data_IF_142191474318
#
_entry.id   IF_142191474318
#
_cell.length_a   1.000
_cell.length_b   1.000
_cell.length_c   1.000
_cell.angle_alpha   90.00
_cell.angle_beta   90.00
_cell.angle_gamma   90.00
#
_symmetry.space_group_name_H-M   'P 1'
#
loop_
_entity.id
_entity.type
_entity.pdbx_description
1 polymer ?
#
# COMPACT_ATOMS: atom_id res chain seq x y z
N UNK A 1 12.41 20.83 -77.95
CA UNK A 1 13.59 20.50 -76.70
C UNK A 1 12.25 20.39 -75.44
N UNK A 2 12.37 18.85 -75.14
CA UNK A 2 11.50 18.00 -74.42
C UNK A 2 12.70 17.79 -73.07
N UNK A 3 12.41 18.39 -72.34
CA UNK A 3 13.68 18.01 -70.93
C UNK A 3 13.19 16.43 -69.90
N UNK A 4 13.65 15.90 -69.96
CA UNK A 4 13.37 14.78 -68.78
C UNK A 4 13.30 15.22 -67.38
N UNK A 5 12.48 15.46 -66.38
CA UNK A 5 12.21 15.14 -64.99
C UNK A 5 13.11 13.99 -64.66
N UNK A 6 14.03 13.93 -63.75
CA UNK A 6 14.77 13.10 -63.36
C UNK A 6 13.87 12.72 -61.68
N UNK A 7 13.20 12.03 -61.11
CA UNK A 7 13.03 11.37 -60.03
C UNK A 7 14.19 10.81 -59.38
N UNK A 8 14.84 11.65 -58.29
CA UNK A 8 15.85 10.87 -57.04
C UNK A 8 14.86 9.89 -56.46
N UNK A 9 14.20 8.72 -56.51
CA UNK A 9 13.57 7.79 -55.36
C UNK A 9 14.66 7.96 -54.77
N UNK A 10 14.76 8.59 -53.28
CA UNK A 10 16.15 8.18 -51.84
C UNK A 10 15.49 7.24 -51.26
N UNK A 11 15.79 6.15 -51.25
CA UNK A 11 15.29 4.98 -50.31
C UNK A 11 15.83 5.46 -49.63
N UNK A 12 14.65 5.03 -48.25
CA UNK A 12 14.73 5.52 -46.90
C UNK A 12 15.98 4.00 -46.58
N UNK A 13 17.16 4.69 -45.97
CA UNK A 13 17.66 2.70 -45.94
C UNK A 13 16.84 2.46 -44.17
N UNK A 14 16.83 1.19 -44.41
CA UNK A 14 15.99 0.60 -43.41
C UNK A 14 17.51 -0.10 -42.69
N UNK A 15 16.98 0.61 -41.34
CA UNK A 15 18.45 0.32 -40.44
C UNK A 15 17.98 -0.81 -40.10
N UNK A 16 18.99 -1.91 -39.30
CA UNK A 16 18.67 -3.14 -39.13
C UNK A 16 17.90 -3.07 -37.89
N UNK A 17 17.03 -3.99 -37.97
CA UNK A 17 15.84 -3.94 -36.62
C UNK A 17 16.72 -4.70 -35.65
N UNK A 18 16.39 -4.01 -34.51
CA UNK A 18 17.55 -4.65 -33.33
C UNK A 18 16.83 -5.03 -32.13
N UNK A 19 17.20 -7.03 -31.84
CA UNK A 19 17.08 -7.92 -31.60
C UNK A 19 16.45 -7.75 -30.31
N UNK A 20 15.70 -7.49 -29.45
CA UNK A 20 15.54 -7.18 -27.84
C UNK A 20 15.86 -8.38 -26.89
N UNK A 21 16.49 -7.68 -25.65
CA UNK A 21 16.20 -9.05 -24.86
C UNK A 21 14.92 -9.22 -24.00
N UNK A 22 14.21 -9.97 -23.42
CA UNK A 22 13.53 -9.99 -22.49
C UNK A 22 13.91 -10.28 -20.56
N UNK A 23 13.34 -8.99 -20.00
CA UNK A 23 13.11 -9.11 -18.83
C UNK A 23 12.17 -9.73 -18.20
N UNK A 24 12.21 -11.23 -17.65
CA UNK A 24 11.02 -11.38 -16.76
C UNK A 24 11.15 -11.46 -15.78
N UNK A 25 10.42 -10.41 -15.31
CA UNK A 25 10.16 -10.10 -13.97
C UNK A 25 9.26 -10.65 -13.09
N UNK A 26 9.95 -11.44 -12.00
CA UNK A 26 8.85 -11.90 -10.64
C UNK A 26 8.69 -10.97 -10.10
N UNK A 27 7.31 -11.59 -9.21
CA UNK A 27 7.01 -10.81 -7.82
C UNK A 27 8.14 -10.78 -6.94
N UNK A 28 8.10 -9.38 -5.94
CA UNK A 28 8.99 -9.30 -5.02
C UNK A 28 8.90 -10.35 -3.97
N UNK A 29 10.00 -11.25 -3.64
CA UNK A 29 10.62 -11.75 -2.37
C UNK A 29 10.60 -10.77 -1.00
N UNK A 30 9.81 -10.69 -0.55
CA UNK A 30 10.13 -9.77 1.12
C UNK A 30 10.82 -10.24 2.07
N UNK A 31 12.01 -9.88 2.51
CA UNK A 31 12.69 -10.02 3.68
C UNK A 31 12.29 -9.50 4.55
N UNK A 32 11.07 -8.61 4.75
CA UNK A 32 10.64 -7.65 5.82
C UNK A 32 10.00 -8.26 7.31
N UNK A 33 9.86 -7.36 8.03
CA UNK A 33 9.32 -8.14 9.55
C UNK A 33 7.96 -8.35 9.32
N UNK A 34 7.14 -9.89 9.20
CA UNK A 34 6.18 -10.32 8.59
C UNK A 34 6.27 -11.13 7.12
N UNK A 35 7.29 -11.01 6.56
CA UNK A 35 7.35 -11.73 5.82
C UNK A 35 6.48 -11.26 4.28
N UNK A 36 6.54 -12.43 3.34
CA UNK A 36 5.48 -11.84 1.82
C UNK A 36 4.39 -11.25 2.18
N UNK A 37 4.09 -12.29 3.41
CA UNK A 37 2.25 -12.20 3.14
C UNK A 37 1.63 -10.96 3.63
N UNK A 38 2.73 -10.32 4.50
CA UNK A 38 2.45 -8.86 4.80
C UNK A 38 2.29 -7.69 3.82
N UNK A 39 2.91 -8.08 2.71
CA UNK A 39 3.39 -6.82 1.54
C UNK A 39 2.21 -7.41 0.83
N UNK A 40 1.75 -6.47 -0.27
CA UNK A 40 0.79 -6.75 -1.25
C UNK A 40 1.24 -5.15 -2.39
N UNK A 41 3.06 -6.20 -2.77
CA UNK A 41 3.43 -5.37 -3.86
C UNK A 41 3.00 -6.27 -5.16
N UNK A 42 2.39 -5.07 -5.64
CA UNK A 42 1.55 -5.80 -7.18
C UNK A 42 2.20 -4.95 -8.48
N UNK A 43 3.06 -4.22 -8.40
CA UNK A 43 4.49 -3.86 -8.96
C UNK A 43 5.34 -3.25 -9.52
N UNK A 44 5.85 -3.12 -10.34
CA UNK A 44 7.67 -3.03 -10.61
C UNK A 44 7.57 -1.75 -10.92
N UNK A 45 8.72 -0.64 -10.75
CA UNK A 45 9.20 0.24 -11.33
C UNK A 45 10.49 0.15 -12.08
N UNK A 46 10.55 -0.44 -12.96
CA UNK A 46 11.75 -0.80 -14.10
C UNK A 46 12.75 0.45 -14.37
N UNK A 47 13.87 0.02 -14.22
CA UNK A 47 15.16 1.37 -14.89
C UNK A 47 16.03 0.06 -14.77
N UNK A 48 16.86 0.99 -16.27
CA UNK A 48 17.84 -0.15 -17.16
C UNK A 48 18.94 1.00 -17.37
N UNK A 49 20.30 0.71 -16.76
CA UNK A 49 21.31 1.57 -16.69
C UNK A 49 20.90 2.85 -15.90
N UNK A 50 20.16 3.41 -15.28
CA UNK A 50 19.74 4.58 -14.87
C UNK A 50 18.51 5.01 -15.51
N UNK A 51 17.97 4.44 -17.04
CA UNK A 51 17.04 4.95 -17.79
C UNK A 51 15.51 4.19 -16.74
N UNK A 52 14.67 5.24 -16.71
CA UNK A 52 13.16 4.45 -16.32
C UNK A 52 12.23 4.30 -17.58
N UNK A 53 12.13 3.09 -17.72
CA UNK A 53 11.23 2.46 -18.58
C UNK A 53 9.91 1.93 -18.61
N UNK A 54 9.28 2.06 -16.96
CA UNK A 54 7.97 2.19 -17.10
C UNK A 54 7.51 1.08 -15.54
N UNK A 55 6.44 1.32 -15.36
CA UNK A 55 5.79 0.39 -14.59
C UNK A 55 4.43 -0.76 -14.88
N UNK A 56 5.28 -1.59 -14.38
CA UNK A 56 4.40 -2.85 -14.80
C UNK A 56 3.76 -3.96 -13.38
N UNK A 57 2.99 -4.23 -13.71
CA UNK A 57 1.86 -5.12 -12.83
C UNK A 57 2.44 -6.58 -12.77
N UNK A 58 3.20 -6.98 -11.81
CA UNK A 58 4.17 -8.06 -11.68
C UNK A 58 3.00 -9.59 -11.74
N UNK A 59 3.60 -10.38 -12.37
CA UNK A 59 5.16 -10.99 -13.21
C UNK A 59 4.82 -10.18 -14.28
N UNK A 60 6.07 -9.62 -15.16
CA UNK A 60 6.37 -9.10 -15.96
C UNK A 60 6.91 -9.42 -17.07
N UNK A 61 6.70 -9.32 -18.47
CA UNK A 61 8.10 -9.88 -19.78
C UNK A 61 7.98 -8.36 -20.31
N UNK A 62 9.12 -7.49 -19.99
CA UNK A 62 9.64 -6.38 -20.62
C UNK A 62 10.70 -6.81 -21.49
N UNK A 63 10.36 -6.50 -22.61
CA UNK A 63 11.57 -6.14 -23.94
C UNK A 63 11.95 -4.58 -23.58
N UNK A 64 13.26 -4.97 -23.87
CA UNK A 64 14.53 -3.82 -23.81
C UNK A 64 15.74 -4.22 -25.08
N UNK A 65 16.02 -2.95 -25.20
CA UNK A 65 17.09 -3.07 -26.35
C UNK A 65 18.45 -2.22 -25.66
N UNK A 66 18.71 -3.47 -25.17
CA UNK A 66 20.61 -3.57 -24.66
C UNK A 66 20.90 -4.60 -24.43
N UNK A 67 22.65 -4.68 -24.57
CA UNK A 67 23.37 -5.71 -24.33
C UNK A 67 24.56 -5.62 -23.15
N UNK A 68 25.61 -6.60 -23.22
CA UNK A 68 26.26 -6.62 -22.42
C UNK A 68 26.27 -6.36 -20.82
N UNK A 69 26.88 -5.68 -19.88
CA UNK A 69 26.76 -5.98 -18.86
C UNK A 69 25.94 -4.45 -18.58
N UNK A 70 24.56 -4.58 -17.91
CA UNK A 70 23.67 -3.95 -17.39
C UNK A 70 22.96 -3.74 -16.21
N UNK A 71 22.80 -2.39 -16.00
CA UNK A 71 22.10 -2.45 -14.34
C UNK A 71 20.75 -2.54 -14.55
N UNK A 72 20.00 -3.46 -13.91
CA UNK A 72 18.52 -3.49 -13.73
C UNK A 72 18.09 -3.26 -12.03
N UNK A 73 17.58 -1.83 -12.38
CA UNK A 73 16.69 -1.70 -11.06
C UNK A 73 14.78 -1.79 -10.82
N UNK A 74 14.84 -2.37 -9.92
CA UNK A 74 12.79 -2.80 -9.80
C UNK A 74 12.78 -1.94 -8.72
N UNK A 75 11.93 -0.61 -8.78
CA UNK A 75 11.65 -0.02 -7.17
C UNK A 75 10.04 -0.81 -6.78
N UNK A 76 9.69 -1.39 -5.77
CA UNK A 76 8.69 -2.01 -5.20
C UNK A 76 7.02 -0.87 -5.30
N UNK A 77 6.73 -1.30 -6.25
CA UNK A 77 5.15 -0.11 -6.50
C UNK A 77 3.95 -1.20 -5.49
N UNK A 78 2.73 -0.28 -5.04
CA UNK A 78 1.81 -0.53 -4.39
C UNK A 78 0.58 0.36 -4.70
N UNK A 79 -0.58 0.11 -4.47
CA UNK A 79 -1.52 0.76 -5.09
C UNK A 79 -2.04 1.26 -4.23
N UNK A 80 -1.32 2.79 -4.16
CA UNK A 80 -1.89 3.85 -3.07
C UNK A 80 -3.22 4.13 -2.98
N UNK A 81 -3.93 4.13 -1.51
CA UNK A 81 -5.40 3.95 -1.01
C UNK A 81 -5.60 3.00 -2.00
N UNK A 82 -5.53 2.24 -2.33
CA UNK A 82 -6.59 1.21 -2.78
C UNK A 82 -6.85 0.99 -4.40
N UNK A 83 -6.24 2.66 -5.05
CA UNK A 83 -6.71 2.86 -6.39
C UNK A 83 -5.40 2.10 -7.47
N UNK A 84 -6.31 1.10 -8.39
CA UNK A 84 -5.65 0.03 -9.15
C UNK A 84 -4.85 0.66 -10.31
N UNK A 85 -5.37 1.89 -10.59
CA UNK A 85 -5.36 2.54 -11.78
C UNK A 85 -3.87 3.22 -11.91
N UNK A 86 -3.19 3.68 -10.69
CA UNK A 86 -2.15 4.11 -10.56
C UNK A 86 -1.17 3.93 -9.45
N UNK A 87 -0.65 2.63 -9.71
CA UNK A 87 0.44 2.49 -8.63
C UNK A 87 1.47 3.06 -8.85
N UNK A 88 1.61 3.65 -7.25
CA UNK A 88 3.08 4.50 -7.15
C UNK A 88 4.05 3.48 -6.29
N UNK A 89 5.17 4.48 -6.33
CA UNK A 89 6.70 3.55 -5.63
C UNK A 89 5.87 3.58 -4.74
N UNK A 90 6.66 2.86 -3.40
CA UNK A 90 6.07 2.87 -2.36
C UNK A 90 7.69 2.90 -1.60
N UNK A 91 7.59 4.10 -0.92
CA UNK A 91 9.03 4.70 -0.20
C UNK A 91 9.80 4.27 0.76
N UNK A 92 9.19 3.35 0.90
CA UNK A 92 9.80 2.64 2.45
C UNK A 92 10.49 1.14 2.20
N UNK A 93 9.88 0.74 1.09
CA UNK A 93 11.16 -0.26 0.75
C UNK A 93 12.16 -0.49 -0.56
N UNK A 94 12.94 -1.19 0.09
CA UNK A 94 14.32 -0.96 -0.63
C UNK A 94 13.85 -1.34 -2.41
N UNK A 95 14.97 -0.40 -3.04
CA UNK A 95 14.67 -1.11 -4.87
C UNK A 95 15.92 -2.47 -4.87
N UNK A 96 15.42 -3.22 -5.61
CA UNK A 96 16.38 -4.03 -6.11
C UNK A 96 17.09 -3.68 -7.12
N UNK A 97 18.47 -3.76 -7.01
CA UNK A 97 19.49 -3.45 -7.96
C UNK A 97 20.55 -4.42 -8.12
N UNK A 98 20.44 -5.51 -9.40
CA UNK A 98 21.77 -6.46 -10.04
C UNK A 98 22.23 -5.89 -11.33
N UNK A 99 23.21 -6.79 -11.92
CA UNK A 99 24.01 -6.33 -13.22
C UNK A 99 23.73 -7.80 -13.27
N UNK A 100 23.34 -7.63 -15.12
CA UNK A 100 23.25 -8.85 -15.74
C UNK A 100 23.87 -8.49 -17.34
N UNK A 101 24.40 -9.82 -17.61
CA UNK A 101 25.01 -9.30 -18.71
C UNK A 101 23.82 -10.03 -19.83
N UNK A 102 23.36 -9.28 -20.56
CA UNK A 102 22.63 -9.26 -21.76
C UNK A 102 22.84 -9.99 -22.82
N UNK A 103 22.33 -10.61 -23.49
CA UNK A 103 22.47 -11.40 -24.81
C UNK A 103 21.09 -11.24 -25.63
N UNK A 104 21.04 -10.49 -26.81
CA UNK A 104 20.17 -10.10 -27.64
C UNK A 104 19.07 -11.44 -27.95
N UNK A 105 17.68 -11.55 -27.83
CA UNK A 105 17.49 -12.38 -27.74
C UNK A 105 16.97 -13.66 -26.81
N UNK A 106 17.89 -13.65 -25.96
CA UNK A 106 17.40 -14.34 -24.57
C UNK A 106 16.40 -13.77 -23.75
N UNK A 107 15.55 -14.37 -22.96
CA UNK A 107 14.65 -14.04 -21.50
C UNK A 107 15.39 -14.15 -20.44
N UNK A 108 15.83 -13.41 -19.47
CA UNK A 108 16.02 -13.03 -18.16
C UNK A 108 15.23 -13.15 -17.32
N UNK A 109 15.56 -14.24 -16.46
CA UNK A 109 14.54 -14.25 -14.90
C UNK A 109 15.46 -13.00 -14.15
N UNK A 110 14.74 -11.94 -13.31
CA UNK A 110 14.69 -11.16 -12.77
C UNK A 110 14.14 -11.39 -10.96
N UNK A 111 14.39 -12.27 -10.55
CA UNK A 111 13.73 -12.32 -9.05
C UNK A 111 14.38 -10.99 -8.23
N UNK A 112 13.46 -10.19 -8.26
CA UNK A 112 13.53 -8.81 -7.26
C UNK A 112 13.57 -9.28 -5.87
N UNK A 113 14.21 -9.01 -5.04
CA UNK A 113 13.96 -8.86 -3.35
C UNK A 113 14.04 -7.83 -2.49
N UNK A 114 13.44 -7.50 -1.70
CA UNK A 114 13.22 -6.04 -1.12
C UNK A 114 12.69 -6.38 0.31
N UNK A 115 12.99 -4.94 1.22
CA UNK A 115 13.00 -5.59 2.84
C UNK A 115 12.76 -4.01 3.16
N UNK A 116 12.54 -3.63 4.39
CA UNK A 116 12.45 -1.83 4.43
C UNK A 116 13.81 -1.29 4.48
N UNK A 117 13.45 0.06 4.42
CA UNK A 117 14.50 1.01 4.18
C UNK A 117 15.22 1.23 5.65
N UNK A 118 16.26 1.48 5.97
CA UNK A 118 17.12 1.20 7.07
C UNK A 118 16.34 2.23 8.31
N UNK A 119 16.41 3.49 7.96
CA UNK A 119 16.18 4.88 8.38
C UNK A 119 14.22 4.98 8.36
N UNK A 120 13.73 3.70 8.49
CA UNK A 120 11.93 4.09 8.46
C UNK A 120 11.63 3.82 9.85
N UNK A 121 10.83 4.89 9.83
CA UNK A 121 10.03 4.87 11.55
C UNK A 121 8.82 4.32 11.88
N UNK A 122 8.40 3.05 12.52
CA UNK A 122 7.28 2.86 13.00
C UNK A 122 6.92 3.78 14.20
N UNK A 123 6.04 4.70 13.27
CA UNK A 123 5.12 5.93 15.05
C UNK A 123 4.58 5.14 16.28
N UNK A 124 4.28 4.03 15.81
CA UNK A 124 3.14 3.32 17.57
C UNK A 124 4.05 2.28 17.73
N UNK A 125 5.56 2.12 17.49
CA UNK A 125 6.70 1.24 17.55
C UNK A 125 6.62 -0.54 16.44
N UNK A 126 7.14 -1.40 16.04
CA UNK A 126 7.75 -2.24 15.76
C UNK A 126 6.94 -3.63 15.75
N UNK A 127 5.97 -4.42 15.94
CA UNK A 127 5.08 -5.33 15.76
C UNK A 127 4.05 -5.08 17.39
N UNK A 128 3.54 -4.26 17.42
CA UNK A 128 2.66 -3.61 18.60
C UNK A 128 1.49 -3.45 17.65
N UNK A 129 1.34 -3.50 16.22
CA UNK A 129 -0.08 -3.60 15.84
C UNK A 129 -0.50 -4.83 15.11
N UNK A 130 0.68 -5.68 14.99
CA UNK A 130 0.23 -7.02 15.00
C UNK A 130 -0.36 -7.96 16.39
N UNK A 131 -0.51 -7.65 17.49
CA UNK A 131 -1.20 -7.76 18.19
C UNK A 131 -0.78 -9.36 19.13
N UNK A 132 0.54 -9.78 18.53
CA UNK A 132 0.68 -11.02 18.75
C UNK A 132 1.81 -11.09 19.88
N UNK A 133 2.30 -9.90 20.24
CA UNK A 133 3.23 -9.25 21.53
C UNK A 133 2.86 -9.28 22.57
N UNK A 134 3.57 -8.69 23.48
CA UNK A 134 3.43 -8.62 24.94
C UNK A 134 3.56 -6.89 25.40
N UNK A 135 3.39 -6.54 24.21
CA UNK A 135 3.28 -4.70 24.58
C UNK A 135 2.19 -4.16 22.89
N UNK A 136 1.23 -4.19 22.72
CA UNK A 136 -0.03 -3.77 21.93
C UNK A 136 0.45 -2.83 21.76
N UNK A 137 -0.14 -2.20 20.51
CA UNK A 137 -1.05 -0.70 20.21
C UNK A 137 -2.05 -0.29 21.47
N UNK A 138 -2.21 0.72 22.30
CA UNK A 138 -3.20 1.15 23.11
C UNK A 138 -4.55 1.38 21.69
N UNK A 139 -5.32 0.74 22.40
CA UNK A 139 -6.77 1.41 21.69
C UNK A 139 -7.83 1.83 23.14
N UNK A 140 -8.66 2.39 22.04
CA UNK A 140 -9.84 2.61 23.45
C UNK A 140 -11.11 2.95 22.63
N UNK A 141 -11.91 2.25 23.57
CA UNK A 141 -13.38 2.51 22.66
C UNK A 141 -13.90 4.14 22.74
N UNK A 142 -14.70 4.52 21.89
CA UNK A 142 -14.48 5.81 22.09
C UNK A 142 -16.27 6.28 21.32
N UNK A 143 -16.76 4.88 21.09
CA UNK A 143 -18.72 4.99 20.85
C UNK A 143 -19.54 5.35 22.02
N UNK A 144 -19.04 5.21 23.38
CA UNK A 144 -20.07 5.54 24.39
C UNK A 144 -20.89 4.69 25.39
N UNK A 145 -20.44 3.70 24.65
CA UNK A 145 -21.26 2.33 24.78
C UNK A 145 -20.23 1.75 26.25
N UNK A 146 -21.21 1.27 26.83
CA UNK A 146 -20.99 0.71 28.37
C UNK A 146 -21.13 -1.39 27.89
N UNK A 147 -21.91 -1.62 27.03
CA UNK A 147 -22.18 -3.03 27.26
C UNK A 147 -21.28 -3.32 26.29
N UNK A 148 -21.00 -3.01 24.94
CA UNK A 148 -20.33 -3.71 24.00
C UNK A 148 -18.92 -2.97 23.42
N UNK A 149 -17.98 -4.14 23.65
CA UNK A 149 -16.75 -3.11 23.42
C UNK A 149 -16.20 -4.23 22.57
N UNK A 150 -14.94 -3.64 21.99
CA UNK A 150 -14.11 -4.34 20.88
C UNK A 150 -13.03 -5.51 21.23
N UNK A 151 -12.48 -6.71 21.01
CA UNK A 151 -12.46 -7.71 21.55
C UNK A 151 -10.41 -7.64 20.86
N UNK A 152 -9.61 -8.36 21.24
CA UNK A 152 -8.49 -8.76 20.28
C UNK A 152 -8.19 -10.29 20.78
N UNK A 153 -8.41 -10.91 19.29
CA UNK A 153 -8.86 -12.21 19.56
C UNK A 153 -7.83 -13.21 18.24
N UNK A 154 -7.84 -14.92 18.31
CA UNK A 154 -6.93 -15.07 17.46
C UNK A 154 -7.86 -15.74 16.47
N UNK A 155 -9.42 -16.07 17.20
CA UNK A 155 -10.31 -16.31 16.30
C UNK A 155 -10.75 -15.50 14.52
N UNK A 156 -9.98 -15.71 13.44
CA UNK A 156 -10.11 -15.62 12.20
C UNK A 156 -8.91 -14.18 11.98
N UNK A 157 -7.92 -14.17 12.93
CA UNK A 157 -7.21 -13.30 12.35
C UNK A 157 -6.39 -13.46 11.35
N UNK A 158 -5.25 -12.99 10.88
CA UNK A 158 -5.11 -12.81 9.39
C UNK A 158 -3.53 -13.81 9.83
N UNK A 159 -3.10 -13.71 10.99
CA UNK A 159 -1.78 -14.20 11.94
C UNK A 159 -1.97 -14.07 13.12
N UNK A 160 -1.53 -14.74 14.15
CA UNK A 160 -1.91 -14.95 15.25
C UNK A 160 -3.19 -14.25 15.87
N UNK A 161 -3.06 -12.77 16.42
CA UNK A 161 -4.27 -12.09 16.37
C UNK A 161 -4.95 -11.03 16.12
N UNK A 162 -6.06 -10.61 16.19
CA UNK A 162 -6.45 -9.14 15.17
C UNK A 162 -7.49 -8.45 16.19
N UNK A 163 -7.06 -7.03 15.85
CA UNK A 163 -8.60 -6.59 16.54
C UNK A 163 -10.16 -6.87 15.63
N UNK A 164 -10.74 -7.14 16.73
CA UNK A 164 -12.45 -7.22 16.07
C UNK A 164 -12.95 -6.08 16.57
N UNK A 165 -14.29 -5.73 15.92
CA UNK A 165 -14.84 -4.82 16.58
C UNK A 165 -16.20 -5.18 15.41
N UNK A 166 -17.41 -4.82 16.35
CA UNK A 166 -18.80 -5.80 15.98
C UNK A 166 -19.63 -4.35 16.26
N UNK A 167 -20.82 -4.29 15.89
CA UNK A 167 -21.78 -3.38 15.48
C UNK A 167 -23.47 -4.57 15.78
N UNK A 168 -24.19 -4.15 16.59
CA UNK A 168 -25.50 -4.84 16.32
C UNK A 168 -26.94 -3.76 16.00
N UNK A 169 -28.07 -4.37 15.96
CA UNK A 169 -29.02 -3.46 16.59
C UNK A 169 -29.25 -2.39 17.63
N UNK A 170 -28.62 -3.11 18.47
CA UNK A 170 -28.70 -2.39 20.24
C UNK A 170 -27.61 -1.80 20.05
N UNK A 171 -26.31 -2.34 19.80
CA UNK A 171 -24.89 -1.18 19.50
C UNK A 171 -24.57 -0.82 18.18
N UNK A 172 -25.47 0.12 17.79
CA UNK A 172 -24.93 0.63 15.72
C UNK A 172 -23.66 1.01 15.60
N UNK A 173 -22.58 1.30 16.79
CA UNK A 173 -21.77 2.27 16.20
C UNK A 173 -20.56 1.39 17.26
N UNK A 174 -19.73 1.40 16.81
CA UNK A 174 -18.02 0.76 17.47
C UNK A 174 -17.01 1.65 17.02
N UNK A 175 -16.67 2.31 17.77
CA UNK A 175 -15.59 3.74 17.59
C UNK A 175 -14.32 2.94 18.51
N UNK A 176 -13.05 2.81 17.79
CA UNK A 176 -11.75 2.64 18.38
C UNK A 176 -10.86 3.22 18.08
N UNK A 177 -10.17 3.85 18.67
CA UNK A 177 -9.04 5.12 18.69
C UNK A 177 -7.80 4.24 19.52
N UNK A 178 -6.68 4.73 18.63
CA UNK A 178 -5.30 4.19 18.78
C UNK A 178 -5.24 5.16 19.85
N UNK A 179 -3.64 4.71 20.66
CA UNK A 179 -2.79 5.83 21.39
C UNK A 179 -2.63 6.72 20.29
N UNK A 180 -2.18 8.28 21.48
CA UNK A 180 -1.88 9.13 20.74
C UNK A 180 -0.48 9.13 20.31
N UNK A 181 -0.10 8.91 18.88
CA UNK A 181 0.81 8.93 18.61
C UNK A 181 1.51 10.46 17.89
N UNK A 182 2.51 10.51 18.43
CA UNK A 182 3.46 11.92 18.70
C UNK A 182 4.46 12.42 17.48
N UNK A 183 4.67 13.09 17.45
CA UNK A 183 5.98 14.20 16.75
C UNK A 183 5.70 13.50 15.05
N UNK A 184 4.42 13.14 14.08
CA UNK A 184 4.30 12.79 13.40
C UNK A 184 5.06 13.95 12.27
N UNK A 185 5.73 13.66 11.09
CA UNK A 185 5.89 14.50 10.09
C UNK A 185 4.64 15.33 9.24
N UNK A 186 4.65 16.65 9.37
CA UNK A 186 3.27 17.44 9.02
C UNK A 186 3.55 18.50 8.15
N UNK A 187 4.83 18.04 7.38
CA UNK A 187 5.13 19.04 6.52
C UNK A 187 5.21 18.80 5.11
N UNK A 188 4.61 17.59 4.43
CA UNK A 188 4.17 16.80 3.27
C UNK A 188 5.57 16.57 2.58
N UNK A 189 6.72 16.18 3.29
CA UNK A 189 7.96 15.61 3.54
C UNK A 189 8.96 15.15 4.47
N UNK A 190 9.04 13.92 5.02
CA UNK A 190 9.02 13.07 4.69
C UNK A 190 7.31 12.77 4.51
N UNK A 191 7.06 11.39 3.96
CA UNK A 191 5.52 11.24 3.41
C UNK A 191 5.16 10.47 4.49
N UNK A 192 4.06 10.25 5.20
CA UNK A 192 3.41 9.32 6.26
C UNK A 192 2.51 8.52 5.83
N UNK A 193 2.51 7.25 5.64
CA UNK A 193 1.60 6.32 5.06
C UNK A 193 1.33 5.08 6.69
N UNK A 194 -0.32 4.65 6.50
CA UNK A 194 -0.82 3.74 7.25
C UNK A 194 -0.30 2.78 6.02
N UNK A 195 0.04 1.30 6.77
CA UNK A 195 -0.59 -0.06 6.48
C UNK A 195 -1.42 -0.76 7.33
N UNK A 196 -1.96 -1.44 6.65
CA UNK A 196 -3.24 -2.10 7.14
C UNK A 196 -3.87 -3.57 6.23
N UNK A 197 -3.78 -3.95 7.63
CA UNK A 197 -4.66 -6.10 6.98
C UNK A 197 -5.95 -5.45 7.57
N UNK A 198 -7.35 -5.76 6.51
CA UNK A 198 -8.14 -5.67 7.49
C UNK A 198 -9.23 -6.78 6.58
N UNK A 199 -10.20 -7.18 7.04
CA UNK A 199 -11.14 -8.26 6.54
C UNK A 199 -12.45 -7.90 6.83
N UNK A 200 -14.16 -7.24 6.51
CA UNK A 200 -15.03 -6.83 6.69
C UNK A 200 -16.15 -7.09 5.80
N UNK A 201 -17.42 -7.25 6.95
CA UNK A 201 -18.79 -7.45 6.11
C UNK A 201 -19.46 -6.56 5.51
N UNK A 202 -19.19 -5.27 5.80
CA UNK A 202 -19.68 -3.98 5.88
C UNK A 202 -18.41 -2.85 5.61
N UNK A 203 -18.41 -1.44 4.63
CA UNK A 203 -17.62 -0.58 4.96
C UNK A 203 -17.38 0.11 6.03
N UNK A 204 -16.49 0.59 6.41
CA UNK A 204 -16.24 1.10 7.43
C UNK A 204 -15.09 2.02 7.44
N UNK A 205 -15.06 3.13 8.33
CA UNK A 205 -14.40 4.28 8.14
C UNK A 205 -12.71 4.68 8.60
N UNK A 206 -12.04 5.40 8.65
CA UNK A 206 -10.74 5.28 8.97
C UNK A 206 -11.03 7.52 9.33
N UNK A 207 -10.57 8.01 10.80
CA UNK A 207 -10.58 9.25 10.74
C UNK A 207 -9.31 9.32 11.31
N UNK A 208 -8.47 10.40 11.13
CA UNK A 208 -7.30 10.95 12.24
C UNK A 208 -8.28 12.05 13.15
N UNK A 209 -7.69 11.74 14.70
CA UNK A 209 -7.92 12.91 15.40
C UNK A 209 -6.93 13.26 16.13
N UNK A 210 -6.89 14.45 16.23
CA UNK A 210 -6.00 15.66 16.94
C UNK A 210 -6.32 17.17 17.34
N UNK A 211 -5.88 17.59 17.98
CA UNK A 211 -6.05 19.18 18.44
C UNK A 211 -6.77 19.05 19.90
N UNK A 212 -6.92 20.07 20.78
CA UNK A 212 -7.76 20.46 21.57
C UNK A 212 -8.57 21.54 21.95
N UNK A 213 -9.83 20.98 22.05
CA UNK A 213 -10.19 20.00 22.07
C UNK A 213 -10.13 18.59 21.37
N UNK A 214 -9.81 17.92 20.99
CA UNK A 214 -9.60 16.69 19.57
C UNK A 214 -10.89 16.82 19.04
N UNK A 215 -10.50 17.03 17.69
CA UNK A 215 -11.63 16.69 16.36
C UNK A 215 -10.94 15.68 14.82
N UNK A 216 -12.26 15.28 14.93
CA UNK A 216 -12.26 14.07 13.54
C UNK A 216 -12.13 14.58 12.13
N UNK A 217 -11.20 14.47 11.53
CA UNK A 217 -11.09 14.43 9.86
C UNK A 217 -11.60 13.02 10.00
N UNK A 218 -12.54 13.10 8.62
CA UNK A 218 -12.51 11.62 7.82
C UNK A 218 -11.57 11.40 6.90
N UNK A 219 -10.52 10.22 6.30
CA UNK A 219 -9.78 10.13 5.83
C UNK A 219 -10.16 9.38 4.32
N UNK A 220 -10.51 8.30 5.23
CA UNK A 220 -10.97 6.70 4.32
C UNK A 220 -12.35 5.97 4.76
N UNK A 221 -12.65 5.63 3.34
CA UNK A 221 -13.34 4.49 3.41
C UNK A 221 -13.15 3.18 3.37
N UNK A 222 -13.03 2.46 3.66
CA UNK A 222 -12.51 1.29 3.54
C UNK A 222 -14.39 0.26 2.91
N UNK A 223 -14.08 -0.29 1.74
CA UNK A 223 -14.95 -0.93 0.95
C UNK A 223 -15.18 -2.53 1.47
N UNK A 224 -16.23 -3.34 1.43
CA UNK A 224 -16.68 -4.57 2.03
C UNK A 224 -15.30 -5.75 0.74
N UNK A 225 -14.90 -6.46 1.98
CA UNK A 225 -13.64 -7.74 1.63
C UNK A 225 -14.06 -8.45 2.64
N UNK A 226 -14.66 -9.57 2.10
CA UNK A 226 -14.71 -11.26 2.65
C UNK A 226 -13.51 -12.18 2.90
N UNK A 227 -12.49 -11.28 2.51
CA UNK A 227 -11.04 -12.29 2.50
C UNK A 227 -10.18 -11.04 3.21
N UNK A 228 -9.05 -11.57 3.71
CA UNK A 228 -7.80 -10.54 4.42
C UNK A 228 -7.38 -10.13 2.72
N UNK A 229 -7.86 -8.14 3.16
CA UNK A 229 -7.00 -7.53 2.39
C UNK A 229 -5.45 -6.58 2.92
N UNK A 230 -4.67 -6.13 2.16
CA UNK A 230 -3.57 -5.14 2.76
C UNK A 230 -3.98 -4.20 1.74
N UNK A 231 -3.73 -2.70 2.59
CA UNK A 231 -3.95 -1.25 1.91
C UNK A 231 -2.76 -0.59 2.53
N UNK A 232 -2.07 0.21 1.55
CA UNK A 232 -1.28 1.36 1.91
C UNK A 232 -1.93 2.89 1.70
N UNK A 233 -1.94 3.44 2.61
CA UNK A 233 -2.78 4.57 2.92
C UNK A 233 -1.80 6.00 3.07
N UNK A 234 -2.05 6.74 1.79
CA UNK A 234 -0.77 8.13 2.08
C UNK A 234 -1.52 9.00 2.89
N UNK A 235 -1.70 9.18 4.22
CA UNK A 235 -2.14 10.32 4.95
C UNK A 235 -1.13 11.37 4.90
N UNK A 236 0.02 11.48 4.51
CA UNK A 236 0.24 12.56 4.38
C UNK A 236 -0.53 14.04 4.03
N UNK A 237 -1.91 14.48 3.80
CA UNK A 237 -2.00 15.39 3.20
C UNK A 237 -2.98 15.74 4.45
N UNK A 238 -3.60 14.54 4.34
CA UNK A 238 -4.47 14.63 5.98
C UNK A 238 -4.02 15.69 7.08
N UNK A 239 -2.40 14.90 7.69
CA UNK A 239 -2.00 15.02 8.61
C UNK A 239 -1.16 16.86 8.40
N UNK A 240 -1.02 16.94 7.02
CA UNK A 240 -0.47 18.62 6.51
C UNK A 240 -1.77 19.67 6.60
N UNK A 241 -2.74 19.10 6.05
CA UNK A 241 -4.15 19.67 6.55
C UNK A 241 -4.35 20.45 7.57
N UNK A 242 -4.26 19.06 8.71
CA UNK A 242 -4.49 19.74 9.97
C UNK A 242 -3.92 20.43 10.86
N UNK A 243 -2.48 20.74 10.40
CA UNK A 243 -1.70 21.47 10.98
C UNK A 243 -0.62 20.78 12.18
N UNK A 244 -1.22 19.69 12.74
CA UNK A 244 -1.11 19.00 14.26
C UNK A 244 0.12 17.80 13.40
N UNK A 245 0.76 17.58 14.78
CA UNK A 245 2.27 16.67 14.76
C UNK A 245 1.32 15.27 15.66
N UNK A 246 0.94 15.80 16.69
CA UNK A 246 0.05 14.55 17.59
C UNK A 246 -0.94 14.66 17.02
N UNK A 247 -1.54 13.15 16.57
CA UNK A 247 -2.39 12.35 15.81
C UNK A 247 -3.22 10.65 16.52
N UNK A 248 -3.70 10.75 16.41
CA UNK A 248 -4.85 8.93 16.79
C UNK A 248 -5.53 8.75 15.77
N UNK A 249 -5.09 7.09 15.26
CA UNK A 249 -6.39 6.79 14.65
C UNK A 249 -7.79 6.32 14.63
N UNK A 250 -8.49 6.85 14.14
CA UNK A 250 -9.87 6.62 14.78
C UNK A 250 -10.70 5.23 13.19
N UNK A 251 -10.58 4.14 14.11
CA UNK A 251 -11.64 3.48 13.13
C UNK A 251 -12.88 3.35 13.78
N UNK A 252 -14.21 4.05 12.39
CA UNK A 252 -15.53 3.25 12.93
C UNK A 252 -16.34 2.97 11.80
N UNK A 253 -16.74 1.66 12.66
CA UNK A 253 -17.87 0.56 12.20
C UNK A 253 -19.23 1.31 12.41
N UNK A 254 -19.82 1.08 10.96
CA UNK A 254 -21.31 1.43 11.98
C UNK A 254 -22.08 0.06 10.85
N UNK A 255 -23.25 -0.16 11.80
CA UNK A 255 -24.32 -0.82 11.36
C UNK A 255 -25.02 -0.56 10.12
N UNK A 256 -24.70 -1.13 8.73
CA UNK A 256 -25.73 -0.70 7.78
C UNK A 256 -26.92 0.17 7.40
N UNK A 257 -27.55 0.95 6.89
CA UNK A 257 -28.79 2.23 6.92
C UNK A 257 -29.47 1.70 5.16
N UNK A 258 -30.49 1.42 5.35
CA UNK A 258 -31.56 1.49 3.60
C UNK A 258 -31.61 3.31 3.73
N UNK A 259 -31.49 3.66 2.50
CA UNK A 259 -32.62 5.33 2.38
C UNK A 259 -33.34 5.51 3.59
N UNK A 260 -34.32 4.70 3.85
CA UNK A 260 -35.45 5.00 4.96
C UNK A 260 -34.97 4.45 6.20
N UNK A 261 -33.78 4.25 6.38
CA UNK A 261 -32.72 4.42 7.76
C UNK A 261 -33.23 3.09 8.30
N UNK A 262 -33.63 2.38 7.63
CA UNK A 262 -33.81 0.93 7.97
C UNK A 262 -32.24 0.16 8.40
N UNK A 263 -31.95 -1.05 9.14
CA UNK A 263 -31.06 -2.00 8.99
C UNK A 263 -31.14 -2.34 7.87
N UNK A 264 -30.02 -2.53 7.08
CA UNK A 264 -29.84 -3.77 6.24
C UNK A 264 -29.65 -4.97 6.68
N UNK A 265 -28.91 -5.13 7.72
CA UNK A 265 -28.22 -6.64 8.60
C UNK A 265 -28.66 -6.52 10.24
N UNK A 266 -28.08 -7.45 10.76
CA UNK A 266 -28.90 -7.53 12.33
C UNK A 266 -27.37 -7.26 13.20
N UNK A 267 -25.70 -7.27 12.33
CA UNK A 267 -24.81 -7.47 13.31
C UNK A 267 -23.62 -7.56 11.80
N UNK A 268 -22.77 -6.30 12.04
CA UNK A 268 -21.76 -6.58 11.12
C UNK A 268 -20.53 -6.88 12.12
N UNK A 269 -19.23 -7.22 11.75
CA UNK A 269 -18.06 -7.32 11.80
C UNK A 269 -17.21 -6.60 10.78
N UNK A 270 -15.49 -5.93 11.26
CA UNK A 270 -14.45 -5.50 10.95
C UNK A 270 -13.27 -6.20 11.89
N UNK A 271 -12.47 -6.86 10.87
CA UNK A 271 -11.08 -7.47 11.44
C UNK A 271 -9.43 -6.65 10.70
N UNK A 272 -9.31 -6.01 11.62
CA UNK A 272 -8.20 -5.33 11.57
C UNK A 272 -6.72 -5.57 11.81
N UNK A 273 -5.63 -5.76 11.39
CA UNK A 273 -4.44 -6.55 11.75
C UNK A 273 -3.41 -5.93 11.06
N UNK A 274 -1.95 -5.72 11.66
CA UNK A 274 -0.95 -5.19 11.32
C UNK A 274 -0.89 -3.87 11.23
N UNK A 275 -1.47 -2.93 12.15
CA UNK A 275 -1.80 -1.35 11.90
C UNK A 275 -0.48 -0.99 12.10
N UNK A 276 -0.06 -0.61 10.99
CA UNK A 276 1.80 0.32 10.56
C UNK A 276 1.58 1.66 10.47
N UNK A 277 1.84 2.99 11.14
CA UNK A 277 2.15 3.88 10.47
C UNK A 277 3.48 4.33 10.51
N UNK A 278 3.89 4.34 9.24
CA UNK A 278 5.60 4.51 8.74
C UNK A 278 5.84 5.86 8.12
N UNK A 279 7.16 6.20 8.83
CA UNK A 279 7.33 7.52 7.92
C UNK A 279 9.19 7.48 7.83
N UNK A 280 9.71 8.57 7.77
CA UNK A 280 11.39 8.73 8.19
C UNK A 280 11.29 10.21 9.19
#
# INVERSE_FOLDING_TARGET
>A
MILPFLVLLGSCKDEPEQIPVYLNIKPFQVAAPGGESWHKITDGWLYVNGEFLGGYTLPAVVPILAEGDTEIQVFPGVKENGIEATPNIYPYLKRFTKNYNLISGQTIDVQPVTDYESNIKFAMGIGRGDFDGGSNIGLENRDGDADLNFEISDNGAFAGKCLIMRADTAHPIMDVATELIKDIPNLGAPEVWLELHYKTDVPFALYLLNGNPENGQGVFQFNKSDTWNKIYLNLTQFIVSSGWRDQRLLFRLSLPRDEKGKYTQTECTVRLDNIRLVHF
#
